data_IF_632252652767
#
_entry.id   IF_632252652767
#
_cell.length_a   1.000
_cell.length_b   1.000
_cell.length_c   1.000
_cell.angle_alpha   90.00
_cell.angle_beta   90.00
_cell.angle_gamma   90.00
#
_symmetry.space_group_name_H-M   'P 1'
#
loop_
_entity.id
_entity.type
_entity.pdbx_description
1 polymer ?
#
# COMPACT_ATOMS: atom_id res chain seq x y z
N UNK A 1 -0.34 8.65 -4.65
CA UNK A 1 -0.05 9.54 -3.40
C UNK A 1 -0.75 10.90 -4.24
N UNK A 2 -1.25 11.17 -3.67
CA UNK A 2 -1.40 12.70 -3.74
C UNK A 2 -0.48 13.61 -3.46
N UNK A 3 0.28 14.30 -4.58
CA UNK A 3 1.51 15.19 -4.01
C UNK A 3 1.08 16.85 -4.12
N UNK A 4 -0.14 17.20 -4.13
CA UNK A 4 -0.90 18.38 -4.15
C UNK A 4 -0.46 18.92 -2.73
N UNK A 5 -0.57 18.18 -2.04
CA UNK A 5 -0.24 18.09 0.12
C UNK A 5 1.24 18.60 0.18
N UNK A 6 2.08 18.28 -0.42
CA UNK A 6 3.78 18.45 -0.69
C UNK A 6 4.08 20.44 0.01
N UNK A 7 4.31 20.60 1.22
CA UNK A 7 4.77 21.80 1.32
C UNK A 7 5.58 22.60 0.27
N UNK A 8 5.42 23.88 -0.25
CA UNK A 8 6.23 24.03 -1.02
C UNK A 8 7.76 24.21 -1.09
N UNK A 9 7.97 24.37 0.55
CA UNK A 9 9.42 24.68 0.36
C UNK A 9 10.40 22.88 0.18
N UNK A 10 9.60 22.15 0.39
CA UNK A 10 9.63 20.67 0.24
C UNK A 10 9.55 20.03 -1.27
N UNK A 11 9.17 20.66 -2.28
CA UNK A 11 8.71 20.30 -3.75
C UNK A 11 10.28 19.82 -4.11
N UNK A 12 11.45 20.96 -4.08
CA UNK A 12 12.49 20.40 -5.01
C UNK A 12 13.47 19.37 -4.31
N UNK A 13 13.31 19.09 -2.99
CA UNK A 13 13.80 17.73 -2.65
C UNK A 13 13.22 16.57 -3.05
N UNK A 14 11.44 16.63 -3.16
CA UNK A 14 10.45 15.58 -3.32
C UNK A 14 11.04 15.18 -4.89
N UNK A 15 11.23 16.23 -5.70
CA UNK A 15 11.11 16.23 -7.34
C UNK A 15 12.12 15.41 -7.39
N UNK A 16 13.35 15.61 -6.94
CA UNK A 16 14.59 15.46 -7.06
C UNK A 16 14.83 13.86 -6.39
N UNK A 17 13.67 12.92 -5.71
CA UNK A 17 14.16 11.81 -5.09
C UNK A 17 13.43 11.42 -6.07
N UNK A 18 11.83 11.12 -6.62
CA UNK A 18 11.18 11.19 -7.76
C UNK A 18 12.14 11.10 -8.68
N UNK A 19 12.72 11.93 -9.75
CA UNK A 19 13.57 12.01 -10.72
C UNK A 19 14.63 10.32 -10.55
N UNK A 20 15.48 10.61 -8.94
CA UNK A 20 16.46 9.53 -8.79
C UNK A 20 16.05 8.14 -9.06
N UNK A 21 14.21 7.77 -8.35
CA UNK A 21 13.71 6.54 -8.47
C UNK A 21 13.35 6.25 -9.56
N UNK A 22 12.60 6.99 -10.28
CA UNK A 22 12.62 6.63 -11.96
C UNK A 22 13.78 6.49 -12.99
N UNK A 23 15.41 6.92 -12.35
CA UNK A 23 16.33 7.01 -13.21
C UNK A 23 16.90 5.54 -12.45
N UNK A 24 16.85 5.05 -11.37
CA UNK A 24 17.21 3.89 -11.74
C UNK A 24 16.03 2.48 -11.83
N UNK A 25 14.47 3.10 -12.34
CA UNK A 25 14.01 2.12 -12.44
C UNK A 25 13.95 1.57 -14.08
N UNK A 26 14.49 2.95 -14.21
CA UNK A 26 14.76 2.83 -16.31
C UNK A 26 15.85 2.09 -16.47
N UNK A 27 16.93 1.61 -15.26
CA UNK A 27 18.10 0.89 -15.49
C UNK A 27 17.93 -0.55 -15.51
N UNK A 28 16.86 -0.65 -15.13
CA UNK A 28 16.59 -2.34 -13.94
C UNK A 28 16.24 -3.05 -15.56
N UNK A 29 16.78 -3.98 -15.32
CA UNK A 29 16.14 -5.12 -16.37
C UNK A 29 14.49 -5.45 -15.77
N UNK A 30 13.60 -6.64 -16.70
CA UNK A 30 11.86 -6.99 -16.17
C UNK A 30 12.36 -7.90 -14.41
N UNK A 31 13.76 -8.87 -14.60
CA UNK A 31 13.42 -9.32 -13.48
C UNK A 31 14.12 -8.37 -12.10
N UNK A 32 14.85 -7.63 -12.78
CA UNK A 32 15.42 -6.39 -11.41
C UNK A 32 14.12 -6.06 -10.77
N UNK A 33 13.38 -5.59 -11.92
CA UNK A 33 11.93 -4.67 -11.48
C UNK A 33 11.14 -5.65 -10.98
N UNK A 34 11.22 -6.86 -11.64
CA UNK A 34 10.00 -7.64 -10.44
C UNK A 34 10.84 -8.10 -9.40
N UNK A 35 11.77 -8.51 -9.02
CA UNK A 35 12.56 -8.85 -7.33
C UNK A 35 11.89 -7.61 -6.37
N UNK A 36 12.47 -6.14 -6.94
CA UNK A 36 11.94 -4.88 -6.10
C UNK A 36 10.80 -5.24 -6.15
N UNK A 37 9.41 -5.22 -6.67
CA UNK A 37 8.38 -5.50 -6.25
C UNK A 37 7.88 -6.81 -5.58
N UNK A 38 8.29 -7.65 -5.53
CA UNK A 38 8.59 -8.74 -4.49
C UNK A 38 9.02 -7.99 -3.21
N UNK A 39 9.89 -7.54 -2.91
CA UNK A 39 10.36 -6.93 -1.34
C UNK A 39 9.75 -5.47 -0.90
N UNK A 40 9.63 -4.89 -2.15
CA UNK A 40 8.02 -3.48 -1.83
C UNK A 40 6.80 -4.40 -1.28
N UNK A 41 6.11 -5.31 -1.85
CA UNK A 41 5.25 -6.19 -1.24
C UNK A 41 5.57 -6.53 -0.50
N UNK A 42 6.72 -7.53 0.11
CA UNK A 42 6.84 -7.64 1.68
C UNK A 42 7.00 -6.56 2.74
N UNK A 43 7.75 -5.75 2.27
CA UNK A 43 7.71 -4.64 3.16
C UNK A 43 6.29 -3.67 3.74
N UNK A 44 5.19 -3.63 2.31
CA UNK A 44 4.22 -3.06 2.69
C UNK A 44 3.40 -4.10 3.40
N UNK A 45 3.38 -5.78 3.08
CA UNK A 45 2.97 -6.57 4.00
C UNK A 45 3.20 -6.61 5.82
N UNK A 46 4.46 -6.28 6.02
CA UNK A 46 5.02 -6.01 7.46
C UNK A 46 4.35 -5.06 7.88
N UNK A 47 4.61 -3.92 7.16
CA UNK A 47 3.85 -2.37 8.05
C UNK A 47 2.53 -2.47 7.87
N UNK A 48 1.39 -3.24 7.20
CA UNK A 48 0.04 -3.60 7.63
C UNK A 48 -0.03 -4.37 8.60
N UNK A 49 0.91 -5.62 8.85
CA UNK A 49 0.48 -6.37 9.61
C UNK A 49 0.62 -5.79 11.02
N UNK A 50 1.62 -5.42 11.35
CA UNK A 50 2.64 -4.46 12.40
C UNK A 50 1.10 -3.49 12.50
N UNK A 51 0.58 -2.89 11.75
CA UNK A 51 -0.84 -2.01 11.73
C UNK A 51 -2.44 -2.91 12.65
N UNK A 52 -2.11 -4.31 12.14
CA UNK A 52 -3.46 -4.85 12.45
C UNK A 52 -2.85 -5.60 14.18
N UNK A 53 -1.50 -5.45 14.63
CA UNK A 53 -1.51 -6.44 15.54
C UNK A 53 -1.28 -4.86 16.63
N UNK A 54 -1.23 -3.88 15.97
CA UNK A 54 -1.25 -2.60 17.18
C UNK A 54 -2.91 -2.10 17.24
N UNK A 55 -3.46 -2.59 16.11
CA UNK A 55 -4.91 -2.45 16.41
C UNK A 55 -5.44 -3.58 17.35
N UNK A 56 -5.18 -4.69 17.30
CA UNK A 56 -5.62 -5.76 17.89
C UNK A 56 -4.75 -6.87 18.66
N UNK A 57 -3.50 -6.44 19.86
CA UNK A 57 -3.05 -6.61 20.47
C UNK A 57 -3.05 -7.95 21.28
N UNK A 58 -4.01 -8.73 21.74
CA UNK A 58 -4.70 -10.06 22.16
C UNK A 58 -4.75 -10.78 20.96
N UNK A 59 -4.51 -10.78 19.23
CA UNK A 59 -4.81 -11.52 18.82
C UNK A 59 -3.62 -12.61 18.12
N UNK A 60 -3.43 -13.57 18.28
CA UNK A 60 -2.50 -14.29 17.53
C UNK A 60 -2.48 -14.61 16.61
N UNK A 61 -1.33 -15.27 15.91
CA UNK A 61 -0.87 -14.47 14.07
C UNK A 61 -1.61 -15.68 13.48
N UNK A 62 -2.35 -16.78 13.26
CA UNK A 62 -3.63 -16.44 12.30
C UNK A 62 -4.76 -15.81 12.74
N UNK A 63 -5.32 -15.35 13.64
CA UNK A 63 -6.38 -13.90 13.60
C UNK A 63 -5.87 -12.78 13.06
N UNK A 64 -4.65 -12.15 13.27
CA UNK A 64 -3.71 -11.23 12.52
C UNK A 64 -4.01 -11.83 11.37
N UNK A 65 -3.43 -12.81 10.55
CA UNK A 65 -3.80 -13.18 9.28
C UNK A 65 -4.99 -12.65 8.52
N UNK A 66 -5.78 -13.07 9.80
CA UNK A 66 -6.96 -13.33 8.16
C UNK A 66 -7.49 -11.69 8.95
N UNK A 67 -7.54 -11.08 9.59
CA UNK A 67 -7.81 -9.31 9.61
C UNK A 67 -6.72 -8.84 8.56
N UNK A 68 -5.54 -9.13 8.40
CA UNK A 68 -4.85 -8.38 7.48
C UNK A 68 -5.37 -8.59 5.91
N UNK A 69 -6.19 -10.18 5.50
CA UNK A 69 -6.90 -10.30 4.65
C UNK A 69 -8.44 -9.52 4.36
N UNK A 70 -8.76 -9.64 5.42
CA UNK A 70 -10.29 -8.83 5.00
C UNK A 70 -9.89 -7.16 5.25
N UNK A 71 -8.99 -6.72 6.06
CA UNK A 71 -8.86 -5.37 5.81
C UNK A 71 -8.16 -5.01 4.22
N UNK A 72 -7.47 -5.91 3.41
CA UNK A 72 -6.96 -5.81 1.68
C UNK A 72 -8.24 -5.94 1.64
N UNK A 73 -9.06 -7.46 1.84
CA UNK A 73 -10.64 -7.25 0.43
C UNK A 73 -11.20 -6.30 0.76
N UNK A 74 -11.56 -5.31 1.44
CA UNK A 74 -12.12 -3.84 1.59
C UNK A 74 -11.43 -3.31 0.40
N UNK A 75 -10.00 -2.97 0.57
CA UNK A 75 -9.41 -1.48 -0.08
C UNK A 75 -9.56 -2.59 -1.31
N UNK A 76 -9.22 -3.30 -1.88
CA UNK A 76 -9.36 -3.81 -3.08
C UNK A 76 -10.86 -3.28 -3.74
N UNK A 77 -11.91 -3.70 -3.09
CA UNK A 77 -13.59 -3.51 -3.13
C UNK A 77 -13.26 -1.85 -3.38
N UNK A 78 -12.90 -1.17 -2.11
CA UNK A 78 -13.19 0.29 -2.89
C UNK A 78 -12.54 0.96 -3.99
N UNK A 79 -11.53 0.31 -4.37
CA UNK A 79 -10.61 0.51 -5.94
C UNK A 79 -11.31 0.26 -6.71
N UNK A 80 -12.25 -1.03 -6.67
CA UNK A 80 -13.04 -1.21 -8.29
C UNK A 80 -14.04 -0.91 -8.24
N UNK A 81 -14.61 -0.29 -7.01
CA UNK A 81 -16.66 0.32 -6.77
C UNK A 81 -16.44 1.72 -6.35
N UNK A 82 -15.31 2.24 -6.03
CA UNK A 82 -15.16 4.03 -5.05
C UNK A 82 -16.01 3.80 -3.54
N UNK A 83 -15.58 4.44 -2.91
CA UNK A 83 -15.49 4.89 -2.03
C UNK A 83 -17.45 4.88 -1.11
N UNK A 84 -17.77 5.43 -2.09
CA UNK A 84 -19.67 5.09 -1.61
C UNK A 84 -20.27 4.08 -2.61
N UNK A 85 -21.22 3.14 -2.22
CA UNK A 85 -21.59 2.51 -2.71
C UNK A 85 -23.07 1.53 -2.30
N UNK A 86 -24.12 1.78 -2.38
CA UNK A 86 -25.56 1.83 -1.93
C UNK A 86 -25.66 0.26 -1.62
N UNK A 87 -26.56 0.31 -0.30
CA UNK A 87 -26.58 -1.18 0.70
C UNK A 87 -27.26 -2.10 -0.13
N UNK A 88 -26.76 -3.39 -0.17
CA UNK A 88 -27.60 -4.07 -1.21
C UNK A 88 -28.52 -4.62 -0.62
N UNK A 89 -29.68 -4.46 -1.17
CA UNK A 89 -31.30 -5.10 -1.19
C UNK A 89 -31.15 -6.08 -0.58
N UNK A 90 -31.51 -6.80 0.58
CA UNK A 90 -31.42 -7.93 0.55
C UNK A 90 -32.94 -8.16 0.25
N UNK A 91 -33.14 -9.13 -0.54
CA UNK A 91 -34.02 -9.91 -1.45
C UNK A 91 -34.96 -10.81 -0.33
#
# INVERSE_FOLDING_TARGET
MNFDSVHPGLRPMVDAIQRDQILRARQMTPEERFAEALDLMDFAYEVMENGVRTEHPEANDEEVTQLLRKKLSRLRYREDYGLFSPPRKIL
#
